data_IF_529951898033
#
_entry.id   IF_529951898033
#
_cell.length_a   1.000
_cell.length_b   1.000
_cell.length_c   1.000
_cell.angle_alpha   90.00
_cell.angle_beta   90.00
_cell.angle_gamma   90.00
#
_symmetry.space_group_name_H-M   'P 1'
#
loop_
_entity.id
_entity.type
_entity.pdbx_description
1 polymer ?
#
# COMPACT_ATOMS: atom_id res chain seq x y z
N UNK A 1 6.54 -8.60 -11.46
CA UNK A 1 5.82 -7.48 -12.15
C UNK A 1 7.11 -6.28 -11.56
N UNK A 2 7.40 -5.70 -12.46
CA UNK A 2 8.12 -4.16 -12.41
C UNK A 2 7.03 -2.83 -11.80
N UNK A 3 7.62 -2.23 -11.34
CA UNK A 3 6.75 -1.37 -10.46
C UNK A 3 7.63 -0.06 -10.29
N UNK A 4 9.18 0.07 -11.16
CA UNK A 4 9.98 1.09 -11.41
C UNK A 4 9.44 2.25 -12.11
N UNK A 5 8.32 1.96 -12.72
CA UNK A 5 7.65 3.52 -13.31
C UNK A 5 6.73 3.61 -13.04
N UNK A 6 6.49 3.53 -11.66
CA UNK A 6 4.93 3.70 -11.10
C UNK A 6 4.99 5.11 -9.88
N UNK A 7 4.21 6.25 -9.78
CA UNK A 7 3.93 7.24 -9.55
C UNK A 7 2.96 6.98 -8.30
N UNK A 8 1.89 5.70 -8.42
CA UNK A 8 1.13 5.76 -7.65
C UNK A 8 0.75 4.04 -7.76
N UNK A 9 0.67 2.79 -6.87
CA UNK A 9 0.22 1.78 -7.29
C UNK A 9 -1.44 1.33 -6.06
N UNK A 10 -2.14 0.96 -6.47
CA UNK A 10 -3.19 0.60 -5.99
C UNK A 10 -3.48 -0.50 -5.87
N UNK A 11 -4.00 -1.39 -4.87
CA UNK A 11 -3.91 -3.06 -4.55
C UNK A 11 -4.93 -3.31 -3.98
N UNK A 12 -5.31 -4.68 -4.09
CA UNK A 12 -6.93 -4.90 -3.85
C UNK A 12 -6.14 -6.50 -3.53
N UNK A 13 -5.59 -7.33 -2.34
CA UNK A 13 -4.88 -8.64 -2.48
C UNK A 13 -5.61 -9.32 -1.31
N UNK A 14 -4.61 -10.14 -0.79
CA UNK A 14 -4.54 -10.60 0.76
C UNK A 14 -3.76 -10.29 1.13
N UNK A 15 -3.22 -10.49 2.72
CA UNK A 15 -2.66 -9.91 3.82
C UNK A 15 -1.46 -10.44 3.51
N UNK A 16 -1.28 -11.52 3.12
CA UNK A 16 0.17 -12.16 3.02
C UNK A 16 0.43 -11.70 1.80
N UNK A 17 -0.07 -11.73 0.81
CA UNK A 17 0.14 -10.91 -0.65
C UNK A 17 1.46 -9.53 -0.34
N UNK A 18 0.74 -8.76 0.38
CA UNK A 18 0.89 -7.35 0.79
C UNK A 18 2.19 -6.91 1.22
N UNK A 19 2.14 -8.35 2.18
CA UNK A 19 3.72 -8.89 2.93
C UNK A 19 4.73 -8.85 1.97
N UNK A 20 4.52 -9.92 1.03
CA UNK A 20 5.66 -9.97 0.22
C UNK A 20 5.82 -8.93 -1.12
N UNK A 21 5.05 -8.05 -1.52
CA UNK A 21 5.35 -7.41 -2.23
C UNK A 21 5.78 -6.02 -1.75
N UNK A 22 5.49 -6.13 -0.24
CA UNK A 22 6.33 -4.81 0.11
C UNK A 22 7.65 -4.68 -0.46
N UNK A 23 8.82 -5.60 -0.18
CA UNK A 23 10.70 -5.32 -0.41
C UNK A 23 10.74 -4.74 -2.02
N UNK A 24 9.30 -5.22 -2.84
CA UNK A 24 9.43 -4.93 -4.37
C UNK A 24 9.01 -3.41 -4.19
N UNK A 25 8.05 -3.08 -3.46
CA UNK A 25 7.59 -1.58 -3.36
C UNK A 25 8.89 -0.50 -3.01
N UNK A 26 9.69 -0.88 -1.77
CA UNK A 26 10.44 -0.37 -1.48
C UNK A 26 11.78 -0.36 -2.42
N UNK A 27 12.31 -1.31 -3.33
CA UNK A 27 12.90 -1.25 -4.57
C UNK A 27 13.03 -0.44 -5.23
N UNK A 28 11.94 -0.96 -5.83
CA UNK A 28 11.59 -0.39 -7.42
C UNK A 28 10.90 1.11 -7.46
N UNK A 29 9.80 1.29 -7.10
CA UNK A 29 9.32 2.39 -6.86
C UNK A 29 9.99 3.81 -6.20
N UNK A 30 9.71 4.93 -7.18
CA UNK A 30 10.56 6.04 -6.93
C UNK A 30 10.09 6.75 -5.35
N UNK A 31 11.11 7.41 -4.79
CA UNK A 31 10.89 8.09 -3.45
C UNK A 31 9.77 8.85 -3.66
N UNK A 32 8.53 9.00 -2.74
CA UNK A 32 7.57 9.84 -2.68
C UNK A 32 6.33 9.08 -3.81
N UNK A 33 6.75 8.05 -4.08
CA UNK A 33 5.75 7.22 -4.80
C UNK A 33 4.47 6.83 -3.52
N UNK A 34 3.29 6.76 -3.76
CA UNK A 34 2.00 6.31 -3.09
C UNK A 34 1.47 5.08 -3.69
N UNK A 35 1.18 4.38 -2.09
CA UNK A 35 0.78 2.83 -2.58
C UNK A 35 -0.78 3.30 -1.58
N UNK A 36 -1.70 2.51 -2.50
CA UNK A 36 -3.08 2.23 -1.67
C UNK A 36 -3.34 1.43 -1.75
N UNK A 37 -3.51 0.48 -0.32
CA UNK A 37 -4.07 -0.96 -0.21
C UNK A 37 -5.59 -0.87 0.26
N UNK A 38 -6.66 -2.01 -0.12
CA UNK A 38 -7.87 -1.70 0.34
C UNK A 38 -8.39 -3.11 1.41
N UNK A 39 -8.52 -2.88 2.25
CA UNK A 39 -8.77 -3.80 3.41
C UNK A 39 -7.42 -4.53 4.05
N UNK A 40 -6.17 -3.98 3.77
CA UNK A 40 -5.01 -4.98 4.30
C UNK A 40 -4.15 -3.56 4.52
N UNK A 41 -3.13 -4.10 5.33
CA UNK A 41 -2.25 -3.08 5.85
C UNK A 41 -0.99 -4.02 5.19
N UNK A 42 0.15 -3.34 5.23
CA UNK A 42 1.69 -3.59 5.24
C UNK A 42 2.76 -4.17 6.44
N UNK A 43 1.68 -4.55 7.84
CA UNK A 43 2.38 -5.14 8.86
C UNK A 43 3.23 -4.23 9.53
N UNK A 44 4.17 -4.12 9.88
CA UNK A 44 4.71 -3.17 10.85
C UNK A 44 5.12 -1.64 10.40
N UNK A 45 5.11 -1.56 8.37
CA UNK A 45 4.91 -0.26 7.71
C UNK A 45 3.89 0.42 8.09
N UNK A 46 4.01 1.76 9.06
CA UNK A 46 2.72 2.27 9.36
C UNK A 46 2.19 3.34 8.55
N UNK A 47 0.67 2.80 8.35
CA UNK A 47 0.50 3.80 7.35
C UNK A 47 0.39 5.31 7.39
N UNK A 48 0.65 5.86 6.56
CA UNK A 48 0.51 8.04 6.14
C UNK A 48 -0.94 8.29 6.48
N UNK A 49 -2.07 7.27 6.46
CA UNK A 49 -3.48 7.56 6.29
C UNK A 49 -4.02 6.19 6.24
N UNK A 50 -5.36 6.11 7.44
CA UNK A 50 -6.01 5.32 7.63
C UNK A 50 -7.82 5.70 7.01
N UNK A 51 -8.55 5.26 6.25
CA UNK A 51 -9.65 5.78 6.02
C UNK A 51 -10.66 4.61 5.70
N UNK A 52 -12.01 5.10 6.97
CA UNK A 52 -13.19 3.70 6.51
C UNK A 52 -14.29 4.68 5.53
N UNK A 53 -14.66 3.30 4.79
CA UNK A 53 -15.40 4.08 3.82
C UNK A 53 -16.24 2.66 4.39
N UNK A 54 -17.95 3.66 4.54
CA UNK A 54 -18.73 2.88 4.55
C UNK A 54 -19.81 2.91 2.73
N UNK A 55 -19.77 2.45 2.04
CA UNK A 55 -20.26 1.92 0.83
C UNK A 55 -21.77 1.47 0.81
N UNK A 56 -22.19 1.67 1.59
CA UNK A 56 -23.78 0.89 1.65
C UNK A 56 -23.76 -0.44 1.49
N UNK A 57 -22.75 -0.93 1.55
CA UNK A 57 -22.88 -2.95 2.11
C UNK A 57 -22.98 -3.05 4.02
N UNK A 58 -23.11 -4.09 3.70
CA UNK A 58 -22.89 -3.98 4.93
C UNK A 58 -21.74 -4.74 6.31
N UNK A 59 -20.55 -4.51 5.05
CA UNK A 59 -19.24 -4.41 5.33
C UNK A 59 -18.55 -3.11 5.13
N UNK A 60 -17.44 -2.64 6.20
CA UNK A 60 -16.56 -1.49 6.61
C UNK A 60 -15.83 -2.10 5.68
N UNK A 61 -15.08 -0.87 4.84
CA UNK A 61 -13.84 -0.71 4.33
C UNK A 61 -12.73 -0.45 4.94
N UNK A 62 -11.45 -0.63 4.69
CA UNK A 62 -10.19 0.23 5.15
C UNK A 62 -9.55 0.41 4.11
N UNK A 63 -8.96 1.65 3.67
CA UNK A 63 -8.06 2.11 2.11
C UNK A 63 -6.75 2.76 3.35
N UNK A 64 -5.85 2.29 2.86
CA UNK A 64 -4.68 2.29 3.42
C UNK A 64 -3.73 3.10 2.50
N UNK A 65 -3.38 4.79 2.94
CA UNK A 65 -2.19 5.35 2.26
C UNK A 65 -0.86 5.07 2.71
N UNK A 66 0.21 4.87 2.24
CA UNK A 66 1.56 5.19 2.12
C UNK A 66 2.39 6.06 1.19
N UNK A 67 3.73 6.84 1.75
CA UNK A 67 4.42 7.24 0.67
C UNK A 67 5.84 6.33 0.74
N UNK A 68 6.53 5.89 -0.23
CA UNK A 68 7.63 5.32 -0.59
C UNK A 68 8.79 6.34 0.34
N UNK A 69 9.38 5.67 1.20
CA UNK A 69 10.71 6.69 1.92
C UNK A 69 12.06 6.97 0.58
N UNK A 70 12.29 7.51 1.04
CA UNK A 70 13.82 7.77 0.05
C UNK A 70 15.05 6.77 1.58
N UNK A 71 14.98 5.42 0.67
CA UNK A 71 15.70 4.61 1.22
C UNK A 71 16.36 5.04 2.58
N UNK A 72 16.07 4.46 3.39
CA UNK A 72 16.93 4.09 4.96
C UNK A 72 17.60 2.78 4.02
N UNK A 73 19.03 3.13 4.35
CA UNK A 73 19.88 2.03 4.17
C UNK A 73 20.36 2.27 5.49
#
# INVERSE_FOLDING_TARGET
>A
VDLSGASVLTMYLLPEVNLMLRPNIWKQMKPGSRVVSHDFDMGDWKPLKTEHIKDGSTWEHTLYLWHVEAGKK
#
